data_IF_393417746949
#
_entry.id   IF_393417746949
#
_cell.length_a   1.000
_cell.length_b   1.000
_cell.length_c   1.000
_cell.angle_alpha   90.00
_cell.angle_beta   90.00
_cell.angle_gamma   90.00
#
_symmetry.space_group_name_H-M   'P 1'
#
loop_
_entity.id
_entity.type
_entity.pdbx_description
1 polymer ?
#
# COMPACT_ATOMS: atom_id res chain seq x y z
N UNK A 1 -99.51 20.16 -42.97
CA UNK A 1 -98.62 21.58 -42.94
C UNK A 1 -97.36 21.05 -42.16
N UNK A 2 -96.07 20.50 -43.59
CA UNK A 2 -95.08 20.35 -42.28
C UNK A 2 -94.44 20.70 -41.71
N UNK A 3 -93.62 20.10 -40.24
CA UNK A 3 -92.44 20.77 -39.36
C UNK A 3 -91.24 21.06 -39.69
N UNK A 4 -91.23 22.83 -40.08
CA UNK A 4 -89.99 23.12 -40.52
C UNK A 4 -89.89 23.91 -39.31
N UNK A 5 -89.75 23.83 -37.81
CA UNK A 5 -89.02 24.60 -37.05
C UNK A 5 -88.35 24.22 -36.06
N UNK A 6 -87.47 23.00 -36.16
CA UNK A 6 -86.15 22.27 -35.90
C UNK A 6 -84.80 22.71 -36.42
N UNK A 7 -84.50 24.00 -36.68
CA UNK A 7 -83.40 24.00 -36.75
C UNK A 7 -82.71 25.26 -35.59
N UNK A 8 -82.23 24.91 -34.33
CA UNK A 8 -81.82 25.98 -33.77
C UNK A 8 -80.35 25.23 -33.52
N UNK A 9 -78.71 26.07 -34.39
CA UNK A 9 -77.76 25.59 -34.43
C UNK A 9 -77.22 26.09 -32.80
N UNK A 10 -76.37 25.03 -32.41
CA UNK A 10 -75.85 24.87 -31.01
C UNK A 10 -74.84 24.04 -31.21
N UNK A 11 -73.39 24.31 -31.84
CA UNK A 11 -72.29 23.49 -31.54
C UNK A 11 -72.38 23.36 -29.98
N UNK A 12 -72.01 22.33 -29.61
CA UNK A 12 -71.79 22.35 -28.32
C UNK A 12 -70.16 21.71 -28.14
N UNK A 13 -69.24 23.11 -28.24
CA UNK A 13 -67.84 22.69 -27.63
C UNK A 13 -67.67 21.54 -27.12
N UNK A 14 -67.44 20.77 -27.30
CA UNK A 14 -66.83 19.38 -26.42
C UNK A 14 -65.62 20.04 -25.95
N UNK A 15 -65.73 21.03 -24.38
CA UNK A 15 -64.94 21.20 -23.61
C UNK A 15 -64.04 19.89 -23.41
N UNK A 16 -63.36 19.57 -23.62
CA UNK A 16 -62.51 18.37 -23.32
C UNK A 16 -61.70 18.76 -22.11
N UNK A 17 -62.06 17.90 -21.35
CA UNK A 17 -61.80 17.91 -19.63
C UNK A 17 -60.45 17.10 -19.65
N UNK A 18 -59.42 18.01 -19.99
CA UNK A 18 -58.11 17.95 -19.59
C UNK A 18 -57.54 17.04 -18.52
N UNK A 19 -57.88 15.51 -18.19
CA UNK A 19 -57.26 15.46 -17.28
C UNK A 19 -55.53 15.85 -16.77
N UNK A 20 -55.11 16.41 -16.02
CA UNK A 20 -53.84 17.00 -15.54
C UNK A 20 -52.62 16.01 -15.56
N UNK A 21 -52.16 15.54 -16.87
CA UNK A 21 -51.35 14.71 -16.59
C UNK A 21 -50.31 14.51 -15.25
N UNK A 22 -50.43 13.69 -14.30
CA UNK A 22 -49.52 13.97 -13.54
C UNK A 22 -48.09 13.45 -14.37
N UNK A 23 -47.17 14.26 -14.19
CA UNK A 23 -45.69 14.32 -15.01
C UNK A 23 -45.03 13.67 -13.60
N UNK A 24 -44.90 12.41 -14.07
CA UNK A 24 -44.33 11.66 -13.07
C UNK A 24 -42.84 12.32 -12.49
N UNK A 25 -42.63 13.25 -11.37
CA UNK A 25 -41.08 13.44 -11.27
C UNK A 25 -40.49 12.04 -11.48
N UNK A 26 -39.58 12.26 -12.56
CA UNK A 26 -38.99 10.59 -12.68
C UNK A 26 -37.62 11.33 -12.01
N UNK A 27 -37.83 10.30 -10.52
CA UNK A 27 -36.34 10.83 -9.82
C UNK A 27 -34.87 10.71 -10.99
N UNK A 28 -34.44 11.45 -11.11
CA UNK A 28 -33.08 11.07 -11.97
C UNK A 28 -32.25 10.48 -10.57
N UNK A 29 -32.13 9.55 -10.46
CA UNK A 29 -30.84 9.25 -9.34
C UNK A 29 -30.05 8.83 -9.89
N UNK A 30 -28.72 9.71 -9.46
CA UNK A 30 -27.37 9.68 -9.43
C UNK A 30 -27.01 9.28 -8.33
N UNK A 31 -26.35 7.92 -8.97
CA UNK A 31 -25.54 7.11 -7.93
C UNK A 31 -23.97 7.11 -8.19
N UNK A 32 -23.46 7.72 -7.02
CA UNK A 32 -22.04 7.93 -7.22
C UNK A 32 -21.50 7.43 -6.03
N UNK A 33 -20.73 6.09 -6.80
CA UNK A 33 -19.61 5.07 -6.03
C UNK A 33 -18.26 5.33 -6.16
N UNK A 34 -16.99 5.15 -4.95
CA UNK A 34 -15.88 5.47 -5.14
C UNK A 34 -15.30 4.08 -4.05
N UNK A 35 -14.81 3.51 -5.38
CA UNK A 35 -13.95 1.87 -4.63
C UNK A 35 -12.67 2.08 -4.72
N UNK A 36 -11.89 2.25 -3.74
CA UNK A 36 -10.31 2.20 -3.96
C UNK A 36 -9.99 0.75 -3.18
N UNK A 37 -8.83 0.19 -4.33
CA UNK A 37 -8.64 -1.08 -4.15
C UNK A 37 -7.12 -0.80 -4.48
N UNK A 38 -6.36 -1.65 -3.43
CA UNK A 38 -4.93 -1.93 -3.60
C UNK A 38 -4.83 -2.89 -3.39
N UNK A 39 -3.48 -3.52 -4.56
CA UNK A 39 -2.84 -4.61 -4.56
C UNK A 39 -1.18 -4.54 -4.40
N UNK A 40 -0.39 -5.41 -3.84
CA UNK A 40 1.00 -5.67 -3.74
C UNK A 40 1.40 -6.86 -4.51
N UNK A 41 2.66 -7.13 -5.08
CA UNK A 41 2.87 -8.48 -5.14
C UNK A 41 4.94 -8.57 -4.96
N UNK A 42 4.97 -9.69 -3.64
CA UNK A 42 6.51 -9.82 -2.74
C UNK A 42 6.95 -10.88 -3.33
N UNK A 43 8.38 -11.00 -3.61
CA UNK A 43 8.90 -12.05 -4.15
C UNK A 43 9.61 -13.21 -2.93
N UNK A 44 10.05 -13.72 -3.05
CA UNK A 44 10.89 -14.80 -1.94
C UNK A 44 11.90 -13.82 -1.71
N UNK A 45 12.05 -14.39 -0.37
CA UNK A 45 13.42 -13.56 0.23
C UNK A 45 14.52 -13.98 0.09
N UNK A 46 15.93 -13.15 -0.18
CA UNK A 46 17.02 -13.65 -0.51
C UNK A 46 17.79 -13.37 0.57
N UNK A 47 18.74 -13.82 1.42
CA UNK A 47 19.82 -13.90 2.17
C UNK A 47 20.44 -13.37 1.59
N UNK A 48 21.63 -12.36 1.88
CA UNK A 48 22.59 -11.40 1.94
C UNK A 48 23.17 -11.39 3.60
N UNK A 49 24.81 -11.49 3.11
CA UNK A 49 25.23 -11.47 4.13
C UNK A 49 25.62 -10.42 5.41
N UNK A 50 25.35 -10.42 6.24
CA UNK A 50 25.44 -9.10 7.62
C UNK A 50 26.71 -8.64 7.15
N UNK A 51 27.14 -7.39 7.36
CA UNK A 51 27.78 -6.47 6.98
C UNK A 51 28.00 -4.81 7.06
N UNK A 52 28.94 -4.03 7.44
CA UNK A 52 28.90 -2.90 7.80
C UNK A 52 28.58 -1.89 7.02
N UNK A 53 28.16 -2.35 5.57
CA UNK A 53 27.13 -1.55 4.72
C UNK A 53 26.00 -2.11 4.33
N UNK A 54 26.07 -3.56 4.92
CA UNK A 54 24.68 -3.73 4.47
C UNK A 54 23.56 -3.58 4.26
N UNK A 55 22.90 -2.20 4.69
CA UNK A 55 21.78 -1.61 4.69
C UNK A 55 21.99 -0.73 3.73
N UNK A 56 23.46 -0.24 3.34
CA UNK A 56 23.54 0.90 2.45
C UNK A 56 23.84 0.64 1.25
N UNK A 57 23.44 -1.02 0.94
CA UNK A 57 23.15 -1.83 -0.50
C UNK A 57 21.82 -1.34 -0.87
N UNK A 58 21.00 -1.51 -0.09
CA UNK A 58 19.31 -1.52 -0.34
C UNK A 58 19.09 -0.22 -1.54
N UNK A 59 19.34 0.39 -1.77
CA UNK A 59 19.04 1.57 -2.60
C UNK A 59 19.73 1.36 -3.98
N UNK A 60 21.05 0.37 -3.95
CA UNK A 60 21.97 0.26 -4.85
C UNK A 60 21.00 -0.55 -6.20
N UNK A 61 20.09 -1.58 -4.93
CA UNK A 61 19.01 -2.78 -5.76
C UNK A 61 18.56 -2.07 -6.72
N UNK A 62 17.80 -0.71 -6.19
CA UNK A 62 17.07 -0.26 -7.14
C UNK A 62 17.68 0.56 -8.21
N UNK A 63 18.90 0.48 -9.02
CA UNK A 63 19.52 0.95 -10.00
C UNK A 63 18.78 1.09 -11.10
N UNK A 64 18.65 1.48 -12.16
CA UNK A 64 18.12 1.61 -13.50
C UNK A 64 16.55 1.11 -13.60
N UNK A 65 16.14 0.88 -12.23
CA UNK A 65 14.81 0.82 -12.28
C UNK A 65 13.62 2.08 -11.36
N UNK A 66 14.65 2.97 -10.56
CA UNK A 66 14.46 3.45 -10.25
C UNK A 66 12.91 5.01 -11.34
N UNK A 67 12.31 5.78 -10.51
CA UNK A 67 11.55 6.23 -11.46
C UNK A 67 12.20 8.08 -11.13
N UNK A 68 11.85 8.03 -9.61
CA UNK A 68 12.30 8.75 -8.76
C UNK A 68 13.72 9.03 -8.12
N UNK A 69 13.44 9.66 -6.84
CA UNK A 69 14.51 9.34 -5.74
C UNK A 69 13.91 8.52 -5.09
N UNK A 70 15.20 7.43 -4.06
CA UNK A 70 14.87 6.65 -3.70
C UNK A 70 14.95 7.27 -1.80
N UNK A 71 13.71 6.92 -1.17
CA UNK A 71 13.44 7.15 0.35
C UNK A 71 13.86 5.65 0.79
N UNK A 72 14.90 5.65 1.96
CA UNK A 72 15.00 4.63 2.60
C UNK A 72 14.31 4.93 4.04
N UNK A 73 13.65 4.10 4.58
CA UNK A 73 12.67 4.11 5.85
C UNK A 73 12.95 3.22 6.39
N UNK A 74 13.82 3.73 7.75
CA UNK A 74 13.92 2.81 8.94
C UNK A 74 12.78 2.78 9.23
N UNK A 75 12.85 1.09 10.02
CA UNK A 75 11.75 0.44 10.82
C UNK A 75 11.36 1.59 12.16
N UNK A 76 10.08 1.67 12.06
CA UNK A 76 9.33 2.36 12.73
C UNK A 76 9.57 2.27 14.71
N UNK A 77 9.76 3.69 15.31
CA UNK A 77 10.22 3.30 16.75
C UNK A 77 8.77 3.09 17.55
N UNK A 78 9.18 2.56 18.78
CA UNK A 78 8.74 1.45 19.27
C UNK A 78 7.14 2.71 19.86
N UNK A 79 7.80 3.93 20.11
CA UNK A 79 6.26 4.72 20.15
C UNK A 79 5.09 4.69 19.42
N UNK A 80 5.44 4.61 18.22
CA UNK A 80 4.75 4.32 16.98
C UNK A 80 4.48 3.14 16.79
N UNK A 81 4.74 2.10 17.56
CA UNK A 81 4.04 0.74 17.14
C UNK A 81 2.68 0.26 16.92
N UNK A 82 1.62 1.29 17.16
CA UNK A 82 0.14 0.94 16.88
C UNK A 82 0.32 1.92 15.85
N UNK A 83 0.88 2.47 14.98
CA UNK A 83 0.59 3.41 13.90
C UNK A 83 0.22 2.34 12.44
N UNK A 84 -0.81 3.00 12.02
CA UNK A 84 -1.34 2.60 11.08
C UNK A 84 -2.28 3.13 10.11
N UNK A 85 -2.43 2.90 8.74
CA UNK A 85 -2.99 4.12 7.75
C UNK A 85 -4.78 4.08 7.91
N UNK A 86 -5.11 3.67 9.25
CA UNK A 86 -6.61 3.07 8.85
C UNK A 86 -7.61 4.30 9.38
N UNK A 87 -8.00 4.49 8.31
CA UNK A 87 -9.04 5.88 8.37
C UNK A 87 -10.22 5.45 9.94
N UNK A 88 -10.43 4.46 9.84
CA UNK A 88 -11.86 4.27 11.21
C UNK A 88 -10.81 4.20 12.32
N UNK A 89 -9.69 4.25 12.72
CA UNK A 89 -8.98 4.10 13.88
C UNK A 89 -8.18 5.49 14.00
N UNK A 90 -9.13 6.53 14.49
CA UNK A 90 -8.15 7.99 14.18
C UNK A 90 -6.54 8.37 14.85
N UNK A 91 -6.57 7.97 16.26
CA UNK A 91 -5.25 7.66 16.99
C UNK A 91 -4.39 6.90 15.97
N UNK A 92 -4.43 5.97 15.42
CA UNK A 92 -3.73 5.19 15.03
C UNK A 92 -3.12 5.82 13.85
N UNK A 93 -4.13 6.44 13.21
CA UNK A 93 -3.97 7.48 11.78
C UNK A 93 -3.00 8.71 12.41
N UNK A 94 -3.32 9.21 13.16
CA UNK A 94 -2.64 10.27 13.30
C UNK A 94 -0.94 10.24 13.64
N UNK A 95 -0.91 9.01 14.40
CA UNK A 95 0.48 8.50 14.60
C UNK A 95 1.24 8.11 13.32
N UNK A 96 0.36 7.76 12.52
CA UNK A 96 1.18 6.88 11.07
C UNK A 96 1.27 8.12 10.74
N UNK A 97 0.87 9.64 10.41
CA UNK A 97 0.86 10.67 9.94
C UNK A 97 2.08 11.28 10.33
N UNK A 98 2.29 11.56 11.93
CA UNK A 98 3.33 12.01 12.51
C UNK A 98 4.42 11.30 12.19
N UNK A 99 4.45 9.72 12.23
CA UNK A 99 5.97 8.84 12.34
C UNK A 99 6.01 9.41 10.26
N UNK A 100 5.39 9.46 9.40
CA UNK A 100 5.68 9.91 7.82
C UNK A 100 5.58 11.25 7.58
N UNK A 101 5.44 11.95 8.33
CA UNK A 101 4.95 13.59 7.42
C UNK A 101 6.16 14.14 6.79
N UNK A 102 7.53 13.50 7.43
CA UNK A 102 8.68 14.35 6.97
C UNK A 102 9.27 13.22 5.23
N UNK A 103 8.78 11.95 4.97
CA UNK A 103 8.83 11.71 3.70
C UNK A 103 8.39 12.47 2.71
N UNK A 104 8.99 11.97 1.51
CA UNK A 104 8.66 12.04 0.07
C UNK A 104 7.02 11.83 -0.38
N UNK A 105 6.43 12.32 -1.19
CA UNK A 105 4.58 12.08 -1.73
C UNK A 105 4.81 10.40 -2.20
N UNK A 106 5.84 10.08 -2.63
CA UNK A 106 5.88 8.92 -3.20
C UNK A 106 6.04 7.54 -2.01
N UNK A 107 6.65 8.25 -1.28
CA UNK A 107 6.81 7.02 -0.09
C UNK A 107 6.28 7.14 1.03
N UNK A 108 5.45 8.37 1.06
CA UNK A 108 4.08 8.27 1.90
C UNK A 108 2.91 7.44 1.40
N UNK A 109 2.33 8.02 0.20
CA UNK A 109 1.64 6.78 -0.72
C UNK A 109 2.17 5.09 -1.24
N UNK A 110 3.18 4.91 -0.81
CA UNK A 110 3.75 3.75 -1.39
C UNK A 110 3.67 2.90 0.41
N UNK A 111 4.14 3.69 1.37
CA UNK A 111 3.67 3.21 2.63
C UNK A 111 2.14 3.01 3.00
N UNK A 112 1.17 3.70 2.93
CA UNK A 112 0.05 3.38 2.81
C UNK A 112 -0.81 2.50 1.98
N UNK A 113 -0.69 2.37 0.53
CA UNK A 113 -0.70 1.15 -0.52
C UNK A 113 -0.24 -0.33 0.15
N UNK A 114 1.21 -0.69 0.39
CA UNK A 114 1.59 -1.35 0.87
C UNK A 114 0.96 -1.89 2.42
N UNK A 115 1.09 -0.75 3.36
CA UNK A 115 0.86 -1.53 4.29
C UNK A 115 -1.09 -1.35 4.57
N UNK A 116 -1.63 -1.11 3.79
CA UNK A 116 -3.33 -1.24 3.34
C UNK A 116 -3.03 -2.71 3.34
N UNK A 117 -2.50 -3.46 2.38
CA UNK A 117 -2.53 -4.72 1.84
C UNK A 117 -1.48 -5.86 3.00
N UNK A 118 -1.11 -5.29 3.97
CA UNK A 118 0.04 -6.01 4.77
C UNK A 118 1.19 -7.17 3.47
N UNK A 119 1.62 -6.14 2.90
CA UNK A 119 3.17 -6.21 2.42
C UNK A 119 4.08 -6.03 3.16
N UNK A 120 4.04 -5.30 4.12
CA UNK A 120 5.21 -4.90 5.23
C UNK A 120 4.86 -4.56 6.35
N UNK A 121 5.70 -4.36 6.88
CA UNK A 121 5.61 -4.45 8.27
C UNK A 121 6.56 -3.61 9.37
N UNK A 122 6.00 -2.55 9.10
CA UNK A 122 7.09 -0.92 9.88
C UNK A 122 8.03 -1.40 10.89
N UNK A 123 7.26 -2.59 11.64
CA UNK A 123 7.67 -2.38 12.96
C UNK A 123 8.85 -3.01 13.40
N UNK A 124 9.53 -3.60 12.07
CA UNK A 124 10.82 -4.42 12.35
C UNK A 124 11.84 -4.11 10.60
N UNK A 125 10.86 -3.74 9.68
CA UNK A 125 11.36 -4.01 8.34
C UNK A 125 11.77 -2.58 7.80
N UNK A 126 13.06 -2.55 7.26
CA UNK A 126 13.73 -1.01 6.28
C UNK A 126 13.20 -1.45 4.82
N UNK A 127 12.75 -0.38 4.68
CA UNK A 127 12.28 -0.33 2.93
C UNK A 127 13.40 0.83 2.12
N UNK A 128 13.23 0.55 1.03
CA UNK A 128 13.81 1.34 0.23
C UNK A 128 12.89 1.70 -0.82
N UNK A 129 12.21 2.73 -1.06
CA UNK A 129 10.89 2.56 -1.93
C UNK A 129 11.31 3.70 -3.10
N UNK A 130 10.74 3.63 -4.25
CA UNK A 130 10.82 4.57 -5.28
C UNK A 130 9.41 4.43 -5.83
N UNK A 131 9.38 5.35 -7.26
CA UNK A 131 8.33 4.89 -8.19
C UNK A 131 8.83 3.89 -9.32
N UNK A 132 8.30 3.16 -9.55
CA UNK A 132 8.60 2.22 -10.19
C UNK A 132 8.02 2.45 -11.90
N UNK A 133 6.90 2.65 -11.80
CA UNK A 133 6.48 3.13 -13.37
C UNK A 133 4.94 4.54 -12.49
N UNK A 134 4.56 4.54 -13.99
CA UNK A 134 3.43 5.80 -13.85
C UNK A 134 3.79 7.03 -13.71
N UNK A 135 3.35 7.95 -13.09
CA UNK A 135 3.43 9.08 -13.47
C UNK A 135 2.95 10.15 -11.70
N UNK A 136 3.00 11.23 -11.48
CA UNK A 136 3.05 11.93 -9.96
C UNK A 136 2.33 13.00 -10.73
N UNK A 137 1.25 13.33 -9.57
CA UNK A 137 0.16 14.67 -9.91
C UNK A 137 1.20 15.98 -9.29
N UNK A 138 0.41 17.00 -9.66
CA UNK A 138 1.51 18.03 -9.45
C UNK A 138 2.01 18.99 -8.20
N UNK A 139 1.27 18.42 -7.17
CA UNK A 139 1.90 17.93 -5.77
C UNK A 139 2.74 16.77 -5.60
N UNK A 140 3.27 15.86 -6.80
CA UNK A 140 4.45 14.65 -6.36
C UNK A 140 4.05 13.53 -5.69
N UNK A 141 2.37 13.40 -5.72
CA UNK A 141 2.02 12.30 -5.28
C UNK A 141 1.88 11.28 -6.45
N UNK A 142 2.20 9.85 -6.83
CA UNK A 142 2.09 8.85 -7.31
C UNK A 142 0.63 8.90 -7.90
N UNK A 143 -0.16 9.13 -9.68
CA UNK A 143 -1.13 8.38 -9.58
C UNK A 143 -1.80 6.92 -9.19
N UNK A 144 -2.98 7.27 -9.15
CA UNK A 144 -3.58 6.08 -8.48
C UNK A 144 -3.12 4.75 -9.18
N UNK A 145 -2.81 4.49 -10.34
CA UNK A 145 -2.23 3.30 -11.10
C UNK A 145 -1.02 3.08 -11.36
N UNK A 146 -0.22 3.89 -10.83
CA UNK A 146 1.10 4.35 -10.87
C UNK A 146 1.65 2.60 -9.79
N UNK A 147 2.77 2.51 -10.20
CA UNK A 147 3.49 0.95 -9.48
C UNK A 147 4.76 1.93 -8.32
N UNK A 148 4.53 1.81 -7.43
CA UNK A 148 5.27 1.95 -5.96
C UNK A 148 6.25 0.75 -5.67
N UNK A 149 7.33 0.77 -5.58
CA UNK A 149 7.81 -0.30 -4.39
C UNK A 149 8.99 -0.06 -4.17
N UNK A 150 10.16 -1.72 -4.16
CA UNK A 150 11.61 -1.29 -4.11
C UNK A 150 11.95 -2.50 -3.49
N UNK A 151 12.49 -2.74 -2.27
CA UNK A 151 13.12 -3.30 -1.12
C UNK A 151 12.47 -3.30 0.18
N UNK A 152 12.17 -4.51 0.80
CA UNK A 152 12.41 -4.76 2.14
C UNK A 152 13.07 -5.79 2.21
N UNK A 153 13.64 -5.38 4.14
CA UNK A 153 14.63 -5.99 4.51
C UNK A 153 14.58 -6.33 6.03
N UNK A 154 14.55 -7.47 6.56
CA UNK A 154 15.07 -7.18 8.14
C UNK A 154 15.73 -7.94 8.24
N UNK A 155 16.56 -8.48 9.84
CA UNK A 155 17.45 -8.92 10.59
C UNK A 155 17.10 -10.25 10.51
N UNK A 156 17.90 -11.18 10.13
CA UNK A 156 17.22 -12.63 10.04
C UNK A 156 17.87 -12.91 12.15
N UNK A 157 17.04 -13.24 12.74
CA UNK A 157 17.16 -13.03 14.30
C UNK A 157 18.17 -14.02 14.95
N UNK A 158 17.88 -15.38 13.55
CA UNK A 158 19.28 -16.85 14.04
C UNK A 158 20.73 -16.24 13.78
N UNK A 159 20.78 -15.85 12.40
CA UNK A 159 22.31 -15.76 11.85
C UNK A 159 22.82 -14.58 11.82
N UNK A 160 21.43 -13.59 11.65
CA UNK A 160 22.05 -12.07 11.57
C UNK A 160 22.28 -11.22 10.57
N UNK A 161 22.24 -12.49 9.63
CA UNK A 161 22.19 -12.15 8.14
C UNK A 161 20.51 -11.12 7.29
N UNK A 162 20.95 -10.35 6.62
CA UNK A 162 20.17 -9.35 5.85
C UNK A 162 19.17 -10.27 5.22
N UNK A 163 17.92 -10.67 5.34
CA UNK A 163 16.64 -11.09 4.47
C UNK A 163 16.22 -9.95 3.47
N UNK A 164 16.42 -9.67 2.37
CA UNK A 164 15.68 -8.87 1.06
C UNK A 164 14.99 -9.27 0.61
N UNK A 165 13.27 -8.51 -0.05
CA UNK A 165 12.61 -9.37 -0.70
C UNK A 165 12.24 -7.77 -1.96
N UNK A 166 11.98 -8.20 -2.96
CA UNK A 166 11.61 -7.65 -4.13
C UNK A 166 10.04 -7.11 -3.48
N UNK A 167 9.36 -6.05 -3.74
CA UNK A 167 8.05 -5.70 -2.98
C UNK A 167 7.63 -4.43 -4.50
N UNK A 168 6.22 -4.46 -4.57
CA UNK A 168 5.26 -3.90 -5.78
C UNK A 168 4.26 -3.43 -4.84
N UNK A 169 3.37 -2.03 -5.26
CA UNK A 169 2.26 -2.07 -5.21
C UNK A 169 1.63 -0.87 -5.46
N UNK A 170 0.46 -1.07 -6.35
CA UNK A 170 -0.52 -0.09 -6.86
C UNK A 170 -1.93 -0.40 -6.75
N UNK A 171 -2.55 1.12 -6.91
CA UNK A 171 -4.45 0.79 -7.29
C UNK A 171 -4.89 0.49 -8.14
N UNK A 172 -5.93 0.05 -7.65
CA UNK A 172 -7.33 0.01 -8.79
C UNK A 172 -6.34 -1.48 -9.70
N UNK A 173 -7.45 -1.90 -10.56
CA UNK A 173 -7.17 -2.72 -11.95
C UNK A 173 -7.12 -1.50 -12.96
N UNK A 174 -5.82 -1.67 -13.29
CA UNK A 174 -5.51 -0.54 -13.96
C UNK A 174 -5.71 -0.83 -15.13
N UNK A 175 -5.66 0.02 -16.01
CA UNK A 175 -6.33 -0.16 -17.48
C UNK A 175 -6.28 -1.51 -18.69
N UNK A 176 -7.40 -2.28 -18.38
CA UNK A 176 -7.00 -3.87 -18.94
C UNK A 176 -6.04 -4.91 -18.84
N UNK A 177 -5.09 -4.90 -17.22
CA UNK A 177 -4.34 -5.95 -16.32
C UNK A 177 -3.08 -5.45 -17.06
N UNK A 178 -2.38 -4.23 -17.79
CA UNK A 178 -1.43 -4.09 -17.48
C UNK A 178 -0.36 -3.95 -16.53
N UNK A 179 -0.98 -3.03 -15.40
CA UNK A 179 -0.42 -2.94 -14.96
C UNK A 179 0.15 -4.27 -13.54
N UNK A 180 -0.71 -5.19 -13.60
CA UNK A 180 -0.59 -6.20 -12.80
C UNK A 180 0.56 -6.93 -13.90
N UNK A 181 0.88 -7.07 -14.94
CA UNK A 181 1.69 -7.20 -15.94
C UNK A 181 3.15 -6.86 -15.39
N UNK A 182 2.64 -5.86 -15.62
CA UNK A 182 3.95 -4.68 -15.52
C UNK A 182 4.70 -4.49 -13.97
N UNK A 183 3.90 -4.76 -12.70
CA UNK A 183 4.18 -4.97 -11.28
C UNK A 183 4.40 -6.50 -11.60
N UNK A 184 4.75 -7.53 -11.99
CA UNK A 184 5.00 -8.86 -12.53
C UNK A 184 6.76 -8.76 -12.87
N UNK A 185 6.81 -7.82 -13.89
CA UNK A 185 7.59 -7.69 -14.50
C UNK A 185 8.75 -6.83 -13.88
N UNK A 186 8.60 -5.79 -13.30
CA UNK A 186 9.22 -4.96 -12.09
C UNK A 186 9.89 -5.98 -11.20
N UNK A 187 9.07 -6.56 -10.71
CA UNK A 187 9.14 -6.93 -9.17
C UNK A 187 9.98 -8.72 -9.42
N UNK A 188 9.60 -9.29 -10.75
CA UNK A 188 10.67 -10.13 -11.14
C UNK A 188 12.30 -9.50 -11.55
N UNK A 189 12.07 -7.94 -11.96
CA UNK A 189 13.48 -7.75 -12.08
C UNK A 189 14.27 -7.19 -11.23
N UNK A 190 13.55 -6.53 -9.89
CA UNK A 190 14.35 -6.49 -8.58
C UNK A 190 15.12 -7.75 -7.88
N UNK A 191 14.27 -8.75 -8.06
CA UNK A 191 14.23 -10.06 -7.59
C UNK A 191 15.68 -9.85 -8.24
N UNK A 192 15.86 -10.25 -9.67
CA UNK A 192 16.89 -10.64 -10.11
C UNK A 192 18.39 -9.70 -9.73
N UNK A 193 17.75 -8.29 -9.72
CA UNK A 193 18.94 -7.24 -8.66
C UNK A 193 19.30 -7.61 -7.75
N UNK A 194 18.52 -7.61 -6.84
CA UNK A 194 18.94 -8.55 -5.50
C UNK A 194 19.95 -9.51 -5.50
N UNK A 195 19.42 -10.89 -6.25
CA UNK A 195 20.28 -12.07 -6.53
C UNK A 195 21.83 -11.69 -6.86
N UNK A 196 21.44 -10.81 -7.56
CA UNK A 196 22.78 -10.49 -8.33
C UNK A 196 23.81 -10.14 -7.52
N UNK A 197 23.45 -9.14 -6.47
CA UNK A 197 24.17 -8.72 -5.26
C UNK A 197 25.33 -9.66 -5.18
N UNK A 198 26.34 -8.79 -4.90
CA UNK A 198 27.69 -9.97 -4.51
C UNK A 198 27.96 -10.38 -3.00
N UNK A 199 26.46 -9.55 -2.00
CA UNK A 199 26.61 -10.02 -0.61
C UNK A 199 25.35 -10.93 -0.69
N UNK A 200 25.10 -11.56 -1.88
CA UNK A 200 23.87 -13.11 -1.75
C UNK A 200 24.17 -13.68 -1.54
N UNK A 201 23.71 -14.92 -0.45
CA UNK A 201 24.09 -16.31 -0.40
C UNK A 201 23.09 -16.86 -0.58
N UNK A 202 21.82 -16.70 -0.81
CA UNK A 202 20.60 -17.75 -1.72
C UNK A 202 19.57 -17.13 -1.05
N UNK A 203 18.64 -17.65 -2.13
CA UNK A 203 16.69 -17.54 -1.83
C UNK A 203 16.41 -18.71 -0.39
N UNK A 204 15.86 -17.71 0.08
CA UNK A 204 15.24 -18.00 1.33
C UNK A 204 13.91 -17.77 1.64
N UNK A 205 13.18 -18.84 2.51
CA UNK A 205 11.85 -18.11 3.04
C UNK A 205 11.62 -17.10 3.86
N UNK A 206 10.50 -16.58 3.36
CA UNK A 206 10.19 -14.99 4.68
C UNK A 206 9.92 -15.45 5.61
N UNK A 207 10.44 -15.72 6.46
CA UNK A 207 9.66 -15.62 7.88
C UNK A 207 9.44 -14.28 8.59
N UNK A 208 8.46 -13.59 9.03
CA UNK A 208 8.04 -12.39 9.09
C UNK A 208 8.73 -12.64 10.84
N UNK A 209 9.21 -11.73 11.36
CA UNK A 209 9.63 -11.61 12.83
C UNK A 209 8.28 -11.34 13.58
N UNK A 210 7.90 -12.19 14.80
CA UNK A 210 7.06 -11.80 15.39
C UNK A 210 7.36 -10.96 16.62
N UNK A 211 6.63 -9.28 17.00
CA UNK A 211 6.93 -8.91 18.45
C UNK A 211 6.11 -10.11 19.85
N UNK A 212 6.58 -10.38 20.43
CA UNK A 212 6.05 -11.06 21.98
C UNK A 212 5.06 -9.77 22.84
N UNK A 213 3.66 -10.35 22.42
CA UNK A 213 2.96 -9.61 23.91
C UNK A 213 3.45 -10.48 25.24
N UNK A 214 3.17 -9.53 25.73
CA UNK A 214 3.47 -9.48 27.39
C UNK A 214 5.16 -9.34 28.22
N UNK A 215 5.24 -9.40 29.49
CA UNK A 215 6.62 -9.09 29.89
C UNK A 215 7.27 -10.46 30.51
N UNK A 216 8.47 -10.53 29.75
CA UNK A 216 9.50 -11.16 29.85
C UNK A 216 10.00 -11.69 28.18
N UNK A 217 11.26 -11.90 28.00
CA UNK A 217 11.93 -12.36 26.85
C UNK A 217 13.37 -11.76 26.23
N UNK A 218 13.98 -11.81 25.33
CA UNK A 218 14.88 -11.29 24.64
C UNK A 218 14.52 -10.07 24.59
N UNK A 219 14.86 -9.02 24.91
CA UNK A 219 15.01 -7.38 24.44
C UNK A 219 16.13 -7.81 24.54
N UNK A 220 15.97 -6.23 22.64
CA UNK A 220 17.34 -5.49 22.52
C UNK A 220 17.59 -4.37 23.11
N UNK A 221 18.84 -4.57 23.62
CA UNK A 221 19.42 -3.36 24.16
C UNK A 221 19.54 -2.02 23.78
N UNK A 222 19.45 -2.07 22.03
CA UNK A 222 19.72 -1.09 21.13
C UNK A 222 18.27 -0.06 20.86
N UNK A 223 17.61 -0.87 20.64
CA UNK A 223 16.04 -1.11 20.11
C UNK A 223 14.86 -0.58 21.01
N UNK A 224 15.45 -1.56 22.16
CA UNK A 224 13.88 -1.99 22.76
C UNK A 224 12.97 -2.87 21.89
N UNK A 225 13.27 -3.76 21.00
CA UNK A 225 12.32 -4.14 20.27
C UNK A 225 12.13 -5.75 21.47
N UNK A 226 11.11 -6.38 21.62
CA UNK A 226 11.21 -7.53 22.47
C UNK A 226 10.61 -8.72 21.16
N UNK A 227 11.27 -9.79 20.89
CA UNK A 227 10.97 -10.78 20.27
C UNK A 227 10.33 -11.99 20.59
N UNK A 228 9.88 -12.50 20.12
CA UNK A 228 8.72 -13.56 20.82
C UNK A 228 9.76 -14.78 20.18
N UNK A 229 10.37 -15.24 19.75
CA UNK A 229 11.40 -16.27 19.35
C UNK A 229 12.41 -16.16 20.57
N UNK A 230 12.07 -16.88 21.17
CA UNK A 230 12.70 -17.58 22.20
C UNK A 230 14.45 -18.01 21.99
N UNK A 231 14.71 -18.24 20.81
CA UNK A 231 15.88 -18.62 19.96
C UNK A 231 16.51 -17.60 19.37
N UNK A 232 16.28 -16.05 19.15
CA UNK A 232 16.05 -14.81 18.32
C UNK A 232 17.75 -14.70 18.86
N UNK A 233 18.47 -14.36 18.26
CA UNK A 233 19.82 -14.11 19.13
C UNK A 233 20.17 -12.69 18.23
N UNK A 234 19.43 -12.48 17.26
CA UNK A 234 19.86 -10.81 16.70
C UNK A 234 18.43 -10.38 16.90
N UNK A 235 18.34 -8.39 17.23
CA UNK A 235 17.28 -7.72 16.75
C UNK A 235 16.98 -7.99 15.03
N UNK A 236 15.48 -8.14 14.74
CA UNK A 236 14.83 -8.38 13.75
C UNK A 236 15.37 -6.77 13.39
N UNK A 237 15.35 -5.78 14.30
CA UNK A 237 14.85 -3.99 13.79
C UNK A 237 16.58 -3.53 13.25
N UNK A 238 17.20 -3.73 14.10
CA UNK A 238 18.38 -3.39 14.03
C UNK A 238 19.61 -4.37 14.07
N UNK A 239 19.46 -5.71 13.97
CA UNK A 239 20.83 -6.34 13.47
C UNK A 239 21.63 -6.67 14.82
N UNK A 240 20.97 -5.50 15.89
CA UNK A 240 22.08 -6.04 17.38
C UNK A 240 21.77 -7.31 17.95
N UNK A 241 23.02 -7.64 18.81
CA UNK A 241 22.53 -9.24 19.09
C UNK A 241 22.02 -8.75 21.00
N UNK A 242 20.86 -9.82 20.88
CA UNK A 242 20.09 -9.63 22.13
C UNK A 242 20.55 -10.10 22.96
N UNK A 243 20.18 -9.49 23.80
CA UNK A 243 20.48 -9.50 25.70
C UNK A 243 19.52 -10.92 26.16
N UNK A 244 20.34 -12.15 26.59
CA UNK A 244 19.40 -12.91 27.36
C UNK A 244 19.05 -12.15 29.08
N UNK A 245 17.52 -11.40 29.26
CA UNK A 245 17.46 -11.44 30.82
C UNK A 245 17.07 -12.71 31.39
#
# INVERSE_FOLDING_TARGET
>A
MPLEFLRRRGEKSTTESRVPVLMSEDIEAEEHELKLTYRAKTSNGVRMTAGPNAMAELPHILAGMAKSDVDVIDPLAQEFADAAPLILKPPQAQQWIDANRGRSPVARHALVVLESVDAVDPAFETLALTLLAGETDTSGYPEFDAIVGGVASHWDEASGDIVVRAIVGWGGKGVRGDTDRSAQRIMAGLLANIVASQYTVGLTPVERPMPRSGQGGLVCAHCGFASAHERAFYCPKCGMRMLRG
#
